data_IF_411398614947
#
_entry.id   IF_411398614947
#
_cell.length_a   1.000
_cell.length_b   1.000
_cell.length_c   1.000
_cell.angle_alpha   90.00
_cell.angle_beta   90.00
_cell.angle_gamma   90.00
#
_symmetry.space_group_name_H-M   'P 1'
#
loop_
_entity.id
_entity.type
_entity.pdbx_description
1 polymer ?
#
# COMPACT_ATOMS: atom_id res chain seq x y z
N UNK A 1 11.93 -8.56 -21.40
CA UNK A 1 12.94 -8.49 -20.31
C UNK A 1 11.62 -9.05 -18.99
N UNK A 2 12.81 -10.31 -18.61
CA UNK A 2 12.71 -11.19 -17.38
C UNK A 2 11.72 -10.27 -15.79
N UNK A 3 11.60 -10.56 -15.18
CA UNK A 3 11.24 -9.99 -13.33
C UNK A 3 12.21 -9.38 -13.09
N UNK A 4 13.28 -10.26 -13.21
CA UNK A 4 15.02 -9.35 -12.19
C UNK A 4 15.19 -8.01 -13.12
N UNK A 5 15.26 -8.50 -14.87
CA UNK A 5 15.99 -7.03 -15.19
C UNK A 5 14.58 -6.27 -14.81
N UNK A 6 13.25 -6.25 -15.03
CA UNK A 6 12.40 -5.45 -15.56
C UNK A 6 12.38 -4.60 -13.61
N UNK A 7 12.85 -5.38 -12.26
CA UNK A 7 12.80 -5.06 -11.08
C UNK A 7 14.00 -4.15 -11.45
N UNK A 8 14.85 -4.75 -11.11
CA UNK A 8 16.47 -4.33 -10.88
C UNK A 8 17.08 -3.54 -12.10
N UNK A 9 16.35 -3.24 -13.26
CA UNK A 9 17.15 -2.38 -14.38
C UNK A 9 18.39 -3.40 -14.74
N UNK A 10 18.53 -4.48 -14.37
CA UNK A 10 19.42 -4.93 -14.77
C UNK A 10 21.07 -5.61 -13.43
N UNK A 11 20.75 -4.39 -12.87
CA UNK A 11 21.88 -4.09 -11.48
C UNK A 11 21.70 -4.88 -10.66
N UNK A 12 23.12 -5.56 -10.24
CA UNK A 12 23.18 -6.26 -9.43
C UNK A 12 22.99 -6.00 -7.72
N UNK A 13 22.77 -4.65 -7.56
CA UNK A 13 22.87 -3.62 -6.45
C UNK A 13 21.71 -3.04 -6.60
N UNK A 14 20.40 -3.10 -5.71
CA UNK A 14 19.50 -1.68 -6.04
C UNK A 14 19.42 -1.23 -4.63
N UNK A 15 19.63 0.30 -5.63
CA UNK A 15 19.27 1.45 -4.51
C UNK A 15 18.35 1.71 -3.57
N UNK A 16 18.15 2.02 -2.51
CA UNK A 16 16.68 1.70 -1.71
C UNK A 16 16.92 2.62 -0.56
N UNK A 17 16.46 4.08 -0.85
CA UNK A 17 16.77 4.83 0.21
C UNK A 17 17.84 5.44 1.01
N UNK A 18 18.97 5.52 0.13
CA UNK A 18 20.04 5.41 0.65
C UNK A 18 21.08 4.49 0.94
N UNK A 19 20.29 3.48 1.11
CA UNK A 19 21.45 1.94 1.08
C UNK A 19 21.09 0.81 0.27
N UNK A 20 22.17 0.24 0.13
CA UNK A 20 22.27 -0.72 -1.28
C UNK A 20 21.67 -2.03 -0.68
N UNK A 21 21.10 -2.82 -1.55
CA UNK A 21 20.79 -4.16 -1.70
C UNK A 21 20.97 -5.18 -2.74
N UNK A 22 21.42 -6.19 -2.65
CA UNK A 22 21.50 -7.43 -3.40
C UNK A 22 19.99 -7.26 -4.31
N UNK A 23 20.23 -7.52 -5.59
CA UNK A 23 18.66 -7.06 -6.40
C UNK A 23 17.91 -8.59 -6.26
N UNK A 24 18.96 -10.24 -6.14
CA UNK A 24 17.92 -11.37 -6.03
C UNK A 24 17.49 -11.17 -4.38
N UNK A 25 18.31 -10.59 -3.39
CA UNK A 25 17.38 -10.46 -1.93
C UNK A 25 16.23 -9.56 -2.17
N UNK A 26 15.85 -8.24 -3.29
CA UNK A 26 15.30 -7.24 -3.30
C UNK A 26 13.68 -8.00 -4.41
N UNK A 27 14.16 -8.88 -5.24
CA UNK A 27 13.12 -9.54 -5.64
C UNK A 27 12.50 -10.25 -4.88
N UNK A 28 13.28 -11.34 -3.94
CA UNK A 28 12.88 -12.10 -3.04
C UNK A 28 11.71 -11.81 -2.38
N UNK A 29 12.04 -10.38 -1.65
CA UNK A 29 11.13 -9.56 -0.98
C UNK A 29 9.84 -9.85 -1.57
N UNK A 30 9.47 -9.51 -2.98
CA UNK A 30 8.45 -9.40 -3.55
C UNK A 30 7.84 -10.82 -4.27
N UNK A 31 8.16 -11.96 -3.51
CA UNK A 31 7.81 -13.31 -3.57
C UNK A 31 8.30 -13.58 -4.78
N UNK A 32 9.44 -13.43 -5.25
CA UNK A 32 9.95 -13.62 -6.57
C UNK A 32 11.46 -14.66 -6.44
N UNK A 33 11.02 -16.02 -6.06
CA UNK A 33 12.00 -16.41 -5.83
C UNK A 33 12.67 -17.35 -7.20
N UNK A 34 14.74 -17.47 -7.18
CA UNK A 34 14.75 -18.19 -7.57
C UNK A 34 14.61 -18.16 -9.34
N UNK A 35 13.65 -19.54 -9.66
CA UNK A 35 13.31 -19.05 -11.29
C UNK A 35 12.40 -18.65 -12.01
N UNK A 36 11.73 -17.91 -10.42
CA UNK A 36 10.48 -17.17 -10.90
C UNK A 36 10.95 -15.14 -11.32
N UNK A 37 12.44 -15.26 -11.02
CA UNK A 37 13.18 -14.17 -11.32
C UNK A 37 13.36 -14.02 -12.86
N UNK A 38 13.36 -15.55 -13.53
CA UNK A 38 13.41 -15.34 -14.87
C UNK A 38 12.34 -15.33 -16.08
N UNK A 39 11.43 -15.77 -14.86
CA UNK A 39 10.12 -15.51 -15.96
C UNK A 39 9.72 -13.96 -16.52
N UNK A 40 9.67 -14.34 -17.89
CA UNK A 40 8.92 -13.25 -18.78
C UNK A 40 7.79 -12.45 -18.06
N UNK A 41 7.98 -10.63 -18.09
CA UNK A 41 7.12 -10.40 -17.38
C UNK A 41 5.36 -11.02 -18.37
N UNK A 42 5.75 -10.84 -19.42
CA UNK A 42 4.20 -11.36 -20.30
C UNK A 42 3.52 -12.38 -20.17
N UNK A 43 4.51 -13.47 -19.22
CA UNK A 43 3.90 -14.74 -18.58
C UNK A 43 3.08 -14.33 -17.27
N UNK A 44 3.32 -13.70 -16.21
CA UNK A 44 2.48 -13.29 -15.13
C UNK A 44 1.23 -12.89 -15.27
N UNK A 45 0.70 -13.41 -13.76
CA UNK A 45 -0.50 -13.64 -13.66
C UNK A 45 -0.48 -11.94 -13.13
N UNK A 46 -2.06 -11.53 -13.19
CA UNK A 46 -2.41 -10.33 -13.27
C UNK A 46 -1.80 -9.53 -11.55
N UNK A 47 -1.89 -10.81 -10.56
CA UNK A 47 -1.05 -10.26 -8.82
C UNK A 47 0.60 -10.54 -9.26
N UNK A 48 0.93 -11.30 -9.82
CA UNK A 48 2.55 -11.13 -10.23
C UNK A 48 2.74 -10.02 -10.56
N UNK A 49 1.95 -9.39 -11.29
CA UNK A 49 2.51 -8.01 -12.68
C UNK A 49 2.19 -7.06 -11.23
N UNK A 50 1.39 -7.18 -10.39
CA UNK A 50 1.33 -6.14 -9.53
C UNK A 50 2.21 -5.94 -8.59
N UNK A 51 3.18 -7.05 -8.46
CA UNK A 51 4.02 -7.03 -7.40
C UNK A 51 5.41 -6.67 -7.79
N UNK A 52 5.75 -6.95 -9.45
CA UNK A 52 6.65 -6.52 -10.32
C UNK A 52 6.34 -4.87 -10.08
N UNK A 53 4.69 -4.31 -10.73
CA UNK A 53 4.69 -2.78 -10.36
C UNK A 53 5.07 -2.43 -9.15
N UNK A 54 4.76 -2.75 -8.26
CA UNK A 54 5.31 -2.34 -7.02
C UNK A 54 6.32 -2.38 -6.30
N UNK A 55 7.47 -3.28 -6.60
CA UNK A 55 8.68 -3.66 -6.67
C UNK A 55 9.43 -2.60 -7.37
N UNK A 56 9.52 -1.87 -8.28
CA UNK A 56 9.38 -0.94 -9.18
C UNK A 56 9.30 0.32 -8.67
N UNK A 57 8.17 0.21 -8.40
CA UNK A 57 7.56 1.93 -7.58
C UNK A 57 8.98 2.24 -6.19
N UNK A 58 8.51 1.00 -5.48
CA UNK A 58 9.58 1.26 -4.22
C UNK A 58 11.01 1.52 -4.34
N UNK A 59 11.36 1.31 -5.62
CA UNK A 59 12.86 1.37 -6.11
C UNK A 59 12.91 2.40 -6.31
N UNK A 60 12.40 2.91 -7.75
CA UNK A 60 12.57 4.36 -8.03
C UNK A 60 12.07 5.77 -7.01
N UNK A 61 12.05 5.49 -5.89
CA UNK A 61 12.74 6.06 -4.77
C UNK A 61 12.08 7.80 -4.86
N UNK A 62 10.24 7.47 -5.15
CA UNK A 62 9.41 8.58 -4.71
C UNK A 62 10.04 9.26 -3.17
N UNK A 63 9.52 10.58 -2.89
CA UNK A 63 9.34 10.66 -1.60
C UNK A 63 8.26 10.69 -1.07
N UNK A 64 7.40 10.83 -2.06
CA UNK A 64 5.42 10.39 -1.73
C UNK A 64 5.52 9.25 -2.73
N UNK A 65 4.17 8.29 -1.97
CA UNK A 65 3.94 7.52 -2.64
C UNK A 65 2.54 7.16 -2.42
N UNK A 66 1.48 7.38 -3.46
CA UNK A 66 0.29 7.43 -3.55
C UNK A 66 0.19 6.36 -3.93
N UNK A 67 -0.73 5.55 -2.93
CA UNK A 67 -1.32 3.62 -2.98
C UNK A 67 -2.72 4.10 -2.87
N UNK A 68 -3.47 3.57 -3.92
CA UNK A 68 -5.17 3.45 -4.17
C UNK A 68 -5.22 2.12 -3.80
N UNK A 69 -6.25 1.42 -3.01
CA UNK A 69 -6.32 0.02 -2.55
C UNK A 69 -5.26 -1.02 -2.71
N UNK A 70 -4.04 -0.86 -2.33
CA UNK A 70 -2.75 -1.76 -2.77
C UNK A 70 -2.90 -2.99 -2.42
N UNK A 71 -4.01 -3.29 -1.73
CA UNK A 71 -4.31 -4.79 -0.68
C UNK A 71 -4.89 -5.35 -1.66
N UNK A 72 -5.66 -4.98 -2.94
CA UNK A 72 -6.24 -5.82 -3.85
C UNK A 72 -5.56 -6.88 -4.43
N UNK A 73 -6.11 -8.06 -4.55
CA UNK A 73 -5.78 -9.05 -5.26
C UNK A 73 -4.46 -9.66 -4.64
N UNK A 74 -4.26 -8.97 -3.38
CA UNK A 74 -2.87 -9.72 -2.92
C UNK A 74 -2.66 -10.77 -2.29
N UNK A 75 -1.96 -12.01 -2.24
CA UNK A 75 -1.80 -13.25 -1.25
C UNK A 75 -1.83 -12.21 0.24
N UNK A 76 -1.26 -13.16 1.03
CA UNK A 76 -1.13 -12.81 2.35
C UNK A 76 0.47 -12.51 2.50
N UNK A 77 1.22 -13.22 1.87
CA UNK A 77 3.15 -13.24 2.03
C UNK A 77 3.41 -12.19 1.15
N UNK A 78 2.80 -11.66 0.23
CA UNK A 78 3.00 -10.72 -0.64
C UNK A 78 2.32 -9.25 0.26
N UNK A 79 1.10 -9.41 0.90
CA UNK A 79 0.60 -8.21 1.51
C UNK A 79 1.60 -7.97 2.64
N UNK A 80 2.24 -8.55 3.23
CA UNK A 80 3.53 -8.70 4.53
C UNK A 80 4.65 -8.17 3.75
N UNK A 81 5.21 -8.49 2.65
CA UNK A 81 5.90 -7.72 2.03
C UNK A 81 5.80 -6.06 1.71
N UNK A 82 4.50 -5.81 1.21
CA UNK A 82 4.04 -4.83 1.44
C UNK A 82 4.32 -3.81 2.52
N UNK A 83 3.79 -4.52 3.71
CA UNK A 83 3.94 -3.98 4.62
C UNK A 83 5.32 -3.67 5.40
N UNK A 84 6.21 -4.64 5.26
CA UNK A 84 7.69 -4.60 5.12
C UNK A 84 8.36 -3.55 4.42
N UNK A 85 7.81 -3.52 3.04
CA UNK A 85 8.42 -2.28 2.30
C UNK A 85 7.82 -1.00 2.48
N UNK A 86 6.73 -0.58 2.93
CA UNK A 86 6.68 0.68 3.56
C UNK A 86 6.43 1.15 5.33
N UNK A 87 7.20 0.13 5.37
CA UNK A 87 7.61 0.05 7.27
C UNK A 87 9.55 0.99 6.84
N UNK A 88 9.64 0.16 5.85
CA UNK A 88 11.34 0.64 5.31
C UNK A 88 11.16 1.58 4.47
N UNK A 89 10.10 2.20 3.90
CA UNK A 89 10.49 3.33 2.99
C UNK A 89 10.67 4.62 4.31
N UNK A 90 11.77 5.14 3.13
CA UNK A 90 11.97 6.55 3.81
C UNK A 90 11.51 7.61 3.46
N UNK A 91 10.26 7.73 2.78
CA UNK A 91 9.42 8.77 2.30
C UNK A 91 8.04 8.97 3.24
N UNK A 92 7.35 9.40 2.60
CA UNK A 92 5.61 9.01 2.81
C UNK A 92 5.03 8.80 1.47
N UNK A 93 4.12 8.04 2.71
CA UNK A 93 3.14 6.82 1.73
C UNK A 93 1.78 7.54 1.97
N UNK A 94 0.82 7.25 0.99
CA UNK A 94 -0.55 7.82 1.56
C UNK A 94 -1.06 6.67 0.92
N UNK A 95 -2.08 5.87 1.76
CA UNK A 95 -2.47 5.05 0.99
C UNK A 95 -3.69 4.65 1.38
N UNK A 96 -4.84 4.42 0.41
CA UNK A 96 -6.24 4.46 0.60
C UNK A 96 -6.03 2.39 1.00
N UNK A 97 -7.18 2.31 2.10
CA UNK A 97 -7.45 1.11 1.58
C UNK A 97 -8.96 0.37 3.23
N UNK A 98 -9.52 -0.77 2.79
CA UNK A 98 -10.21 -0.99 3.56
C UNK A 98 -9.86 -2.29 4.29
N UNK A 99 -8.74 -3.12 4.14
CA UNK A 99 -8.36 -3.93 5.25
C UNK A 99 -7.76 -2.91 6.71
N UNK A 100 -8.40 -3.34 7.56
CA UNK A 100 -8.25 -2.77 9.25
C UNK A 100 -6.63 -3.40 9.24
N UNK A 101 -6.28 -4.20 9.08
CA UNK A 101 -5.30 -5.21 9.83
C UNK A 101 -3.93 -4.54 8.99
N UNK A 102 -4.33 -4.09 7.99
CA UNK A 102 -3.26 -3.69 7.26
C UNK A 102 -2.76 -1.94 7.71
N UNK A 103 -4.09 -1.11 7.85
CA UNK A 103 -4.16 0.04 8.28
C UNK A 103 -3.19 -0.06 9.82
N UNK A 104 -3.84 -0.89 10.93
CA UNK A 104 -2.99 -0.77 12.49
C UNK A 104 -1.79 -1.09 12.15
N UNK A 105 -1.29 -1.53 10.79
CA UNK A 105 0.50 -1.91 10.82
C UNK A 105 1.33 -1.05 10.28
N UNK A 106 0.37 -0.10 9.30
CA UNK A 106 1.48 1.00 8.53
C UNK A 106 1.19 2.53 8.77
N UNK A 107 -0.09 2.66 9.46
CA UNK A 107 -0.83 3.89 9.52
C UNK A 107 0.07 4.62 10.80
N UNK A 108 0.77 5.57 10.06
CA UNK A 108 0.96 6.80 11.47
C UNK A 108 -0.05 7.81 11.70
N UNK A 109 -0.88 7.73 10.97
CA UNK A 109 -2.15 9.01 10.50
C UNK A 109 -3.09 8.21 9.92
N UNK A 110 -4.36 8.76 10.57
CA UNK A 110 -5.95 8.58 9.62
C UNK A 110 -6.39 9.68 9.02
N UNK A 111 -6.39 9.57 7.62
CA UNK A 111 -7.28 10.65 7.43
C UNK A 111 -9.07 10.16 7.18
N UNK A 112 -9.46 10.17 7.82
CA UNK A 112 -10.95 9.83 7.63
C UNK A 112 -12.03 10.77 7.40
N UNK A 113 -12.56 9.93 6.39
CA UNK A 113 -14.43 10.78 5.44
C UNK A 113 -15.12 10.30 6.12
N UNK A 114 -15.50 11.17 7.05
CA UNK A 114 -16.90 10.84 7.92
C UNK A 114 -18.20 11.28 7.09
N UNK A 115 -19.09 11.21 7.45
CA UNK A 115 -20.74 11.80 6.85
C UNK A 115 -20.02 13.53 6.46
N UNK A 116 -21.62 13.74 6.19
CA UNK A 116 -21.87 15.22 5.55
C UNK A 116 -20.37 16.02 5.22
N UNK A 117 -19.71 14.89 4.09
CA UNK A 117 -18.21 15.39 3.40
C UNK A 117 -17.74 16.29 4.60
N UNK A 118 -17.11 15.60 5.92
CA UNK A 118 -16.41 15.96 6.86
C UNK A 118 -15.10 15.36 6.55
N UNK A 119 -13.61 15.82 6.77
CA UNK A 119 -12.29 14.85 6.38
C UNK A 119 -12.02 15.32 8.10
N UNK A 120 -11.12 14.20 8.82
CA UNK A 120 -10.73 14.60 9.88
C UNK A 120 -9.40 13.69 9.90
N UNK A 121 -8.57 14.65 10.34
CA UNK A 121 -7.26 14.07 10.52
C UNK A 121 -7.02 13.61 11.70
N UNK A 122 -6.60 12.36 12.03
CA UNK A 122 -6.27 11.92 13.33
C UNK A 122 -4.72 11.08 13.30
N UNK A 123 -4.25 11.43 14.66
CA UNK A 123 -2.63 11.15 14.68
C UNK A 123 -2.71 9.70 15.62
N UNK A 124 -2.13 8.40 14.78
CA UNK A 124 -2.37 7.73 15.38
C UNK A 124 -2.81 6.43 14.06
N UNK A 125 -3.15 4.84 14.68
CA UNK A 125 -3.42 4.07 13.84
C UNK A 125 -4.75 3.27 13.18
N UNK A 126 -5.07 2.56 12.81
CA UNK A 126 -6.88 2.48 12.61
C UNK A 126 -7.47 2.10 14.02
N UNK A 127 -6.74 1.15 14.94
CA UNK A 127 -7.22 1.28 16.10
C UNK A 127 -7.81 2.24 17.36
N UNK A 128 -6.61 2.87 17.02
CA UNK A 128 -6.79 4.31 17.86
C UNK A 128 -7.70 5.16 17.57
N UNK A 129 -7.85 5.33 16.45
CA UNK A 129 -8.93 5.74 15.46
C UNK A 129 -10.17 5.41 15.91
N UNK A 130 -10.59 4.19 15.67
CA UNK A 130 -11.59 3.61 15.97
C UNK A 130 -12.26 3.55 17.67
N UNK A 131 -11.33 3.34 18.23
CA UNK A 131 -11.64 3.93 19.98
C UNK A 131 -12.09 5.08 20.15
N UNK A 132 -11.38 5.83 19.48
CA UNK A 132 -11.84 7.45 19.44
C UNK A 132 -13.02 7.58 19.15
N UNK A 133 -13.35 7.35 17.98
CA UNK A 133 -14.54 7.17 17.27
C UNK A 133 -15.70 6.94 18.31
N UNK A 134 -15.55 5.26 18.44
CA UNK A 134 -16.13 5.23 19.51
C UNK A 134 -16.89 5.75 20.97
N UNK A 135 -15.43 6.50 21.75
CA UNK A 135 -15.74 7.71 22.72
C UNK A 135 -16.82 8.74 22.11
N UNK A 136 -15.99 9.11 21.00
CA UNK A 136 -16.84 10.74 20.70
C UNK A 136 -18.19 10.39 20.17
N UNK A 137 -18.88 9.87 19.71
CA UNK A 137 -20.19 8.94 18.84
C UNK A 137 -20.66 8.29 19.33
N UNK A 138 -20.28 7.53 20.68
CA UNK A 138 -21.31 6.38 21.17
C UNK A 138 -21.94 5.55 20.40
N UNK A 139 -23.28 5.22 20.33
CA UNK A 139 -24.06 4.56 19.61
C UNK A 139 -23.70 4.68 18.42
N UNK A 140 -23.76 6.07 18.04
CA UNK A 140 -24.14 6.67 16.70
C UNK A 140 -22.68 6.45 15.61
N UNK A 141 -21.59 5.72 16.51
CA UNK A 141 -20.56 5.39 15.92
C UNK A 141 -20.66 4.08 14.58
N UNK A 142 -21.81 3.30 15.08
CA UNK A 142 -21.81 1.89 14.47
C UNK A 142 -23.11 1.64 13.44
N UNK A 143 -24.27 2.80 13.38
CA UNK A 143 -24.86 3.31 12.76
C UNK A 143 -24.95 3.71 11.35
N UNK A 144 -24.91 3.00 10.23
CA UNK A 144 -24.59 3.83 9.28
C UNK A 144 -25.91 4.35 8.28
N UNK A 145 -25.35 5.92 8.62
CA UNK A 145 -26.29 6.67 7.66
C UNK A 145 -26.33 7.18 6.84
N UNK A 146 -27.42 7.19 5.74
CA UNK A 146 -27.56 7.21 4.24
C UNK A 146 -26.83 8.62 4.12
N UNK A 147 -26.07 8.55 3.22
CA UNK A 147 -25.61 9.52 2.46
C UNK A 147 -26.17 10.31 1.97
N UNK A 148 -26.75 11.81 2.12
CA UNK A 148 -27.59 11.76 0.37
C UNK A 148 -26.73 12.66 -0.41
N UNK A 149 -26.23 12.18 -1.43
CA UNK A 149 -25.44 12.73 -2.30
C UNK A 149 -26.60 14.09 -2.89
N UNK A 150 -25.72 14.85 -3.09
CA UNK A 150 -26.46 16.22 -3.69
C UNK A 150 -26.18 15.83 -5.14
N UNK A 151 -27.22 15.65 -6.02
CA UNK A 151 -27.58 15.43 -7.32
C UNK A 151 -26.12 16.48 -8.14
N UNK A 152 -25.49 15.72 -8.44
CA UNK A 152 -24.60 16.32 -9.85
C UNK A 152 -25.41 16.96 -11.00
N UNK A 153 -25.38 18.43 -10.59
CA UNK A 153 -26.27 19.22 -12.20
C UNK A 153 -25.05 19.41 -12.96
N UNK A 154 -25.13 19.01 -14.33
CA UNK A 154 -24.40 19.20 -15.68
C UNK A 154 -24.89 20.17 -16.08
N UNK A 155 -24.26 21.66 -15.79
CA UNK A 155 -24.85 22.14 -16.64
C UNK A 155 -24.46 22.32 -18.71
#
# INVERSE_FOLDING_TARGET
RTVYEEITGGEEMVALGGKRMNGRAYCGRFNFRGPDQQKKVGRLSGGERNRVHLAKLLRRGGNLLLLDEPTNDLDVTTLRSLEEGLLNFGGCAVVISHDRWFLDRIATHILAFEGDSQVRWFEGNFEAYHDFRRKTLGDAADQPHRIKFRPVTHA
#
